data_IF_376857125398
#
_entry.id   IF_376857125398
#
_cell.length_a   1.000
_cell.length_b   1.000
_cell.length_c   1.000
_cell.angle_alpha   90.00
_cell.angle_beta   90.00
_cell.angle_gamma   90.00
#
_symmetry.space_group_name_H-M   'P 1'
#
loop_
_entity.id
_entity.type
_entity.pdbx_description
1 polymer ?
#
# COMPACT_ATOMS: atom_id res chain seq x y z
N UNK A 1 -92.43 -59.17 29.42
CA UNK A 1 -92.74 -59.00 27.65
C UNK A 1 -92.13 -57.26 27.43
N UNK A 2 -91.57 -57.24 25.89
CA UNK A 2 -90.85 -55.93 25.32
C UNK A 2 -89.94 -55.70 25.66
N UNK A 3 -88.88 -56.20 24.93
CA UNK A 3 -87.69 -56.06 24.98
C UNK A 3 -87.65 -54.60 23.86
N UNK A 4 -87.00 -53.72 24.60
CA UNK A 4 -86.18 -52.51 23.44
C UNK A 4 -84.78 -52.50 23.37
N UNK A 5 -83.86 -52.71 22.05
CA UNK A 5 -82.22 -52.49 22.05
C UNK A 5 -82.14 -51.02 21.82
N UNK A 6 -81.32 -50.73 22.59
CA UNK A 6 -80.89 -49.26 22.43
C UNK A 6 -78.78 -49.76 21.48
N UNK A 7 -79.61 -48.73 20.05
CA UNK A 7 -78.21 -49.32 19.39
C UNK A 7 -76.76 -47.80 20.00
N UNK A 8 -76.00 -48.14 20.46
CA UNK A 8 -74.95 -47.26 20.87
C UNK A 8 -74.21 -46.80 18.81
N UNK A 9 -74.30 -45.96 18.79
CA UNK A 9 -73.24 -45.72 17.46
C UNK A 9 -71.76 -44.88 18.33
N UNK A 10 -70.78 -45.31 18.26
CA UNK A 10 -69.80 -44.93 18.41
C UNK A 10 -69.37 -44.00 17.10
N UNK A 11 -68.78 -42.68 17.91
CA UNK A 11 -68.41 -41.61 16.86
C UNK A 11 -66.68 -42.11 16.89
N UNK A 12 -66.25 -42.23 16.11
CA UNK A 12 -64.35 -42.30 16.18
C UNK A 12 -63.88 -40.83 16.06
N UNK A 13 -63.29 -40.51 16.92
CA UNK A 13 -62.95 -39.20 16.46
C UNK A 13 -61.60 -39.71 16.35
N UNK A 14 -61.47 -39.48 15.08
CA UNK A 14 -60.15 -39.42 13.68
C UNK A 14 -59.30 -38.31 14.08
N UNK A 15 -58.01 -38.54 14.53
CA UNK A 15 -56.85 -37.37 15.39
C UNK A 15 -56.20 -37.27 14.16
N UNK A 16 -56.51 -36.23 13.06
CA UNK A 16 -55.44 -35.78 12.47
C UNK A 16 -54.04 -35.41 12.75
N UNK A 17 -53.15 -36.16 13.50
CA UNK A 17 -51.67 -35.40 13.75
C UNK A 17 -51.24 -35.02 12.31
N UNK A 18 -51.57 -33.82 12.26
CA UNK A 18 -50.89 -32.82 11.07
C UNK A 18 -49.41 -32.37 11.67
N UNK A 19 -48.48 -33.46 10.67
CA UNK A 19 -46.97 -33.39 10.52
C UNK A 19 -47.31 -32.13 10.40
N UNK A 20 -46.60 -31.27 11.09
CA UNK A 20 -45.85 -29.73 10.96
C UNK A 20 -44.58 -30.47 10.30
N UNK A 21 -44.31 -29.36 9.53
CA UNK A 21 -42.63 -29.72 8.76
C UNK A 21 -41.67 -28.93 10.61
N UNK A 22 -40.88 -29.55 10.40
CA UNK A 22 -39.65 -29.15 11.71
C UNK A 22 -38.94 -28.10 10.64
N UNK A 23 -39.28 -26.98 10.71
CA UNK A 23 -38.58 -25.90 10.29
C UNK A 23 -37.25 -26.00 11.06
N UNK A 24 -36.57 -26.87 11.38
CA UNK A 24 -35.11 -26.44 11.59
C UNK A 24 -34.63 -25.27 11.24
N UNK A 25 -34.45 -24.15 12.30
CA UNK A 25 -34.44 -22.95 12.16
C UNK A 25 -32.89 -23.49 12.78
N UNK A 26 -31.82 -23.51 11.24
CA UNK A 26 -30.78 -23.46 11.16
C UNK A 26 -30.15 -22.23 11.34
N UNK A 27 -29.67 -22.24 13.01
CA UNK A 27 -29.14 -21.52 13.77
C UNK A 27 -28.36 -21.38 12.90
N UNK A 28 -27.71 -20.04 11.88
CA UNK A 28 -26.53 -19.81 11.44
C UNK A 28 -25.32 -19.46 13.11
N UNK A 29 -25.07 -20.38 13.08
CA UNK A 29 -23.68 -20.17 13.89
C UNK A 29 -22.78 -19.01 13.28
N UNK A 30 -23.11 -17.64 14.01
CA UNK A 30 -22.29 -16.26 13.79
C UNK A 30 -21.05 -16.57 14.60
N UNK A 31 -20.23 -17.73 13.23
CA UNK A 31 -18.66 -17.58 13.13
C UNK A 31 -18.39 -16.45 13.95
N UNK A 32 -17.84 -16.25 14.77
CA UNK A 32 -16.61 -15.17 15.54
C UNK A 32 -16.18 -14.26 14.40
N UNK A 33 -16.24 -13.33 14.39
CA UNK A 33 -16.10 -12.46 13.24
C UNK A 33 -14.22 -12.48 13.33
N UNK A 34 -13.69 -12.24 12.03
CA UNK A 34 -12.24 -12.59 11.76
C UNK A 34 -11.61 -11.21 12.27
N UNK A 35 -10.76 -11.15 12.88
CA UNK A 35 -9.93 -9.95 13.48
C UNK A 35 -8.59 -9.83 12.84
N UNK A 36 -8.58 -8.74 12.07
CA UNK A 36 -7.20 -8.03 11.49
C UNK A 36 -6.89 -7.06 11.88
N UNK A 37 -5.89 -7.14 12.17
CA UNK A 37 -4.97 -5.57 12.19
C UNK A 37 -3.90 -4.95 10.69
N UNK A 38 -4.54 -3.60 11.34
CA UNK A 38 -3.99 -2.56 9.82
C UNK A 38 -3.12 -1.95 10.44
N UNK A 39 -1.85 -2.17 9.79
CA UNK A 39 -0.64 -0.65 10.75
C UNK A 39 -0.84 -0.11 9.02
N UNK A 40 -1.26 1.14 9.44
CA UNK A 40 -0.76 2.16 8.28
C UNK A 40 0.75 2.65 8.30
N UNK A 41 0.60 3.55 7.72
CA UNK A 41 1.92 4.58 7.42
C UNK A 41 1.48 6.36 7.76
N UNK A 42 0.20 6.63 7.37
CA UNK A 42 -0.17 8.08 7.39
C UNK A 42 -0.73 8.58 8.82
N UNK A 43 -1.12 9.57 9.44
CA UNK A 43 -1.70 9.89 10.31
C UNK A 43 -3.49 9.97 10.36
N UNK A 44 -4.07 9.34 9.04
CA UNK A 44 -5.35 9.16 9.34
C UNK A 44 -5.63 8.10 7.90
N UNK A 45 -7.08 7.50 7.80
CA UNK A 45 -7.55 7.40 6.74
C UNK A 45 -7.23 8.08 5.16
N UNK A 46 -7.76 9.56 5.39
CA UNK A 46 -7.95 10.72 4.85
C UNK A 46 -6.56 11.04 4.18
N UNK A 47 -5.63 10.63 5.26
CA UNK A 47 -3.88 10.89 4.29
C UNK A 47 -3.56 9.49 3.67
N UNK A 48 -3.90 8.55 4.11
CA UNK A 48 -4.26 7.64 3.43
C UNK A 48 -4.38 7.67 1.54
N UNK A 49 -5.85 8.04 1.29
CA UNK A 49 -6.60 8.50 0.68
C UNK A 49 -6.95 7.25 -0.07
N UNK A 50 -6.49 7.57 -1.04
CA UNK A 50 -6.91 5.81 -2.21
C UNK A 50 -6.15 4.37 -2.44
N UNK A 51 -5.54 4.55 -1.20
CA UNK A 51 -4.97 3.47 -0.61
C UNK A 51 -5.49 2.51 0.48
N UNK A 52 -6.35 3.25 1.50
CA UNK A 52 -7.02 2.94 2.49
C UNK A 52 -8.35 3.13 2.06
N UNK A 53 -9.12 3.45 0.30
CA UNK A 53 -9.94 3.00 -0.16
C UNK A 53 -9.82 1.40 -1.07
N UNK A 54 -8.56 1.19 -1.35
CA UNK A 54 -8.12 0.19 -1.83
C UNK A 54 -8.43 -1.23 -1.35
N UNK A 55 -8.02 -1.41 -0.43
CA UNK A 55 -7.67 -2.14 0.95
C UNK A 55 -9.58 -2.26 1.38
N UNK A 56 -10.14 -1.46 1.51
CA UNK A 56 -11.38 -1.49 2.06
C UNK A 56 -12.10 -2.40 0.71
N UNK A 57 -11.79 -1.87 -0.25
CA UNK A 57 -12.52 -2.62 -1.42
C UNK A 57 -12.07 -3.83 -1.83
N UNK A 58 -11.01 -4.03 -1.62
CA UNK A 58 -10.64 -5.69 -1.65
C UNK A 58 -10.91 -6.27 -0.72
N UNK A 59 -11.08 -6.23 0.44
CA UNK A 59 -11.79 -6.73 1.57
C UNK A 59 -13.33 -6.87 1.05
N UNK A 60 -14.38 -6.35 0.51
CA UNK A 60 -15.75 -6.35 -0.11
C UNK A 60 -15.43 -6.98 -1.20
N UNK A 61 -14.58 -7.32 -2.41
CA UNK A 61 -14.93 -8.20 -3.07
C UNK A 61 -14.69 -9.51 -2.94
N UNK A 62 -13.94 -9.86 -1.65
CA UNK A 62 -13.89 -10.85 -1.15
C UNK A 62 -14.73 -11.20 -0.08
N UNK A 63 -15.90 -10.70 -0.39
CA UNK A 63 -16.82 -11.03 0.92
C UNK A 63 -17.27 -10.79 1.69
N UNK A 64 -15.87 -9.77 2.43
CA UNK A 64 -15.73 -9.32 3.59
C UNK A 64 -16.63 -7.88 4.17
N UNK A 65 -17.11 -7.53 5.28
CA UNK A 65 -17.83 -6.84 5.53
C UNK A 65 -17.48 -6.67 7.53
N UNK A 66 -16.93 -5.10 6.98
CA UNK A 66 -16.41 -4.68 8.27
C UNK A 66 -17.44 -4.57 9.52
N UNK A 67 -17.42 -4.63 10.96
CA UNK A 67 -18.36 -4.89 11.88
C UNK A 67 -19.47 -5.85 11.85
N UNK A 68 -19.27 -6.63 10.10
CA UNK A 68 -20.21 -7.92 9.96
C UNK A 68 -19.47 -9.17 10.35
N UNK A 69 -18.74 -9.42 9.59
CA UNK A 69 -18.00 -11.01 9.45
C UNK A 69 -16.54 -10.94 9.10
N UNK A 70 -16.25 -9.76 9.66
CA UNK A 70 -14.40 -9.53 9.74
C UNK A 70 -14.81 -7.86 10.48
N UNK A 71 -13.30 -7.72 11.31
CA UNK A 71 -13.32 -6.59 12.37
C UNK A 71 -12.18 -5.63 11.75
N UNK A 72 -11.91 -4.77 11.36
CA UNK A 72 -10.63 -3.95 11.13
C UNK A 72 -10.14 -3.46 12.15
N UNK A 73 -8.81 -3.24 12.52
CA UNK A 73 -8.29 -2.68 13.75
C UNK A 73 -7.38 -1.90 12.64
N UNK A 74 -7.87 -0.44 12.50
CA UNK A 74 -6.88 0.45 12.31
C UNK A 74 -5.72 1.06 13.18
N UNK A 75 -4.67 1.30 12.86
CA UNK A 75 -3.61 2.14 13.41
C UNK A 75 -2.80 2.85 12.21
N UNK A 76 -2.58 4.35 12.86
CA UNK A 76 -2.16 5.20 12.15
C UNK A 76 -0.82 6.32 12.80
N UNK A 77 0.07 5.72 12.10
CA UNK A 77 1.51 5.71 13.31
C UNK A 77 2.21 7.27 13.00
N UNK A 78 1.42 7.60 11.36
CA UNK A 78 1.90 9.66 11.23
C UNK A 78 3.87 9.48 10.78
N UNK A 79 3.65 8.22 10.59
CA UNK A 79 5.65 8.33 9.97
C UNK A 79 6.53 8.22 11.42
N UNK A 80 5.83 8.17 12.55
CA UNK A 80 6.60 8.76 13.45
C UNK A 80 7.11 7.40 14.17
N UNK A 81 8.08 6.90 14.46
CA UNK A 81 8.91 5.90 14.47
C UNK A 81 8.79 4.72 15.47
N UNK A 82 8.53 6.04 16.88
CA UNK A 82 7.94 5.53 18.27
C UNK A 82 6.64 4.93 18.09
N UNK A 83 5.89 5.39 17.43
CA UNK A 83 4.34 5.14 17.40
C UNK A 83 4.20 4.06 15.98
N UNK A 84 5.09 3.50 15.62
CA UNK A 84 5.05 2.37 14.79
C UNK A 84 4.83 0.92 16.08
N UNK A 85 6.05 1.23 16.36
CA UNK A 85 6.52 0.21 17.56
C UNK A 85 5.06 0.08 18.75
N UNK A 86 4.69 1.01 19.34
CA UNK A 86 3.80 1.36 20.05
C UNK A 86 2.51 0.33 19.24
N UNK A 87 2.10 1.20 18.22
CA UNK A 87 1.18 0.49 17.61
C UNK A 87 0.62 -0.82 17.37
N UNK A 88 2.09 -1.26 16.53
CA UNK A 88 2.14 -2.88 16.00
C UNK A 88 2.08 -3.59 17.72
N UNK A 89 2.32 -3.40 18.96
CA UNK A 89 2.01 -3.82 20.05
C UNK A 89 0.73 -3.71 20.56
N UNK A 90 0.35 -2.70 20.43
CA UNK A 90 -1.44 -2.45 20.25
C UNK A 90 -2.19 -3.82 19.57
N UNK A 91 -1.52 -3.69 18.40
CA UNK A 91 -2.77 -4.73 17.26
C UNK A 91 -2.33 -6.31 18.04
N UNK A 92 -0.82 -6.39 18.64
CA UNK A 92 -0.85 -7.64 18.65
C UNK A 92 -1.13 -8.23 20.00
N UNK A 93 -1.62 -6.90 20.90
CA UNK A 93 -1.99 -7.28 22.13
C UNK A 93 -3.92 -7.47 21.84
N UNK A 94 -4.63 -7.48 20.53
CA UNK A 94 -6.08 -7.46 20.12
C UNK A 94 -5.98 -8.96 19.36
N UNK A 95 -4.84 -9.45 19.78
CA UNK A 95 -4.47 -10.64 19.06
C UNK A 95 -5.33 -11.21 17.63
N UNK A 96 -5.04 -9.90 16.66
CA UNK A 96 -6.07 -10.50 15.26
C UNK A 96 -5.22 -11.78 14.57
N UNK A 97 -5.70 -12.62 14.09
CA UNK A 97 -5.97 -13.73 12.91
C UNK A 97 -4.37 -13.09 11.87
N UNK A 98 -4.53 -11.83 11.44
CA UNK A 98 -3.69 -11.67 10.56
C UNK A 98 -3.44 -9.65 10.46
N UNK A 99 -1.53 -9.00 10.72
CA UNK A 99 -1.74 -8.17 10.75
C UNK A 99 -1.41 -7.63 8.95
N UNK A 100 -1.58 -6.86 8.37
CA UNK A 100 -1.32 -6.09 7.21
C UNK A 100 -0.82 -4.82 7.32
N UNK A 101 0.24 -4.41 6.98
CA UNK A 101 1.23 -3.72 7.35
C UNK A 101 1.74 -2.77 6.03
N UNK A 102 1.25 -1.79 6.01
CA UNK A 102 1.68 -0.41 4.92
C UNK A 102 2.81 0.11 4.58
N UNK A 103 3.70 -0.27 3.75
CA UNK A 103 4.87 0.46 3.35
C UNK A 103 6.55 -0.67 4.48
N UNK A 104 7.36 -0.13 4.56
CA UNK A 104 8.46 -0.48 5.24
C UNK A 104 8.58 -0.29 6.56
N UNK A 105 8.33 1.08 7.29
CA UNK A 105 8.25 1.39 8.52
C UNK A 105 6.97 0.24 9.35
N UNK A 106 5.96 -0.09 8.92
CA UNK A 106 4.88 -0.40 9.18
C UNK A 106 5.25 -2.07 9.44
N UNK A 107 5.89 -2.68 8.06
CA UNK A 107 6.35 -3.85 8.19
C UNK A 107 7.14 -4.27 9.07
N UNK A 108 8.40 -3.75 9.01
CA UNK A 108 9.50 -3.98 10.26
C UNK A 108 8.94 -3.84 11.35
N UNK A 109 8.02 -2.55 12.10
CA UNK A 109 7.44 -3.04 13.17
C UNK A 109 6.44 -4.05 13.54
N UNK A 110 5.51 -4.08 12.71
CA UNK A 110 4.88 -5.45 12.73
C UNK A 110 5.74 -6.98 12.59
N UNK A 111 6.78 -6.84 11.86
CA UNK A 111 7.53 -8.18 12.33
C UNK A 111 8.13 -8.19 13.05
N UNK A 112 8.55 -7.21 13.98
CA UNK A 112 9.24 -7.72 15.56
C UNK A 112 8.76 -7.06 16.74
N UNK A 113 7.39 -6.95 16.81
CA UNK A 113 6.21 -7.09 17.56
C UNK A 113 5.92 -8.37 17.80
N UNK A 114 5.66 -9.40 16.91
CA UNK A 114 5.38 -10.89 16.84
C UNK A 114 5.91 -11.79 15.94
N UNK A 115 6.32 -12.99 16.32
CA UNK A 115 6.60 -14.04 15.45
C UNK A 115 5.76 -15.03 15.54
N UNK A 116 4.51 -15.00 15.62
CA UNK A 116 3.71 -15.82 15.75
C UNK A 116 2.58 -15.85 14.48
N UNK A 117 1.83 -14.16 15.39
CA UNK A 117 0.56 -13.49 14.52
C UNK A 117 1.53 -13.37 12.81
N UNK A 118 0.55 -13.81 11.68
CA UNK A 118 0.76 -13.61 10.30
C UNK A 118 0.98 -12.25 10.35
N UNK A 119 1.81 -11.95 9.28
CA UNK A 119 2.03 -10.46 8.49
C UNK A 119 1.68 -10.65 7.06
N UNK A 120 0.71 -9.56 6.75
CA UNK A 120 1.18 -9.33 5.19
C UNK A 120 1.32 -8.05 5.15
N UNK A 121 2.60 -7.93 4.10
CA UNK A 121 3.05 -6.56 3.91
C UNK A 121 2.35 -6.04 2.24
N UNK A 122 2.31 -4.48 2.33
CA UNK A 122 2.47 -4.13 1.20
C UNK A 122 3.01 -2.84 0.66
N UNK A 123 3.50 -2.92 -0.93
CA UNK A 123 3.87 -1.44 -1.11
C UNK A 123 5.14 -1.63 -0.14
N UNK A 124 6.30 -2.77 0.10
CA UNK A 124 7.67 -2.75 0.37
C UNK A 124 8.57 -2.20 -0.76
N UNK A 125 9.41 -1.27 -0.84
CA UNK A 125 10.23 -1.45 -2.02
C UNK A 125 11.56 -2.24 -1.74
N UNK A 126 12.26 -3.16 -0.96
CA UNK A 126 12.66 -3.86 -0.98
C UNK A 126 12.53 -4.86 0.38
N UNK A 127 11.91 -5.70 0.31
CA UNK A 127 11.69 -6.77 1.56
C UNK A 127 12.67 -7.81 1.58
N UNK A 128 13.56 -8.10 0.88
CA UNK A 128 14.87 -8.72 1.57
C UNK A 128 15.96 -7.79 1.90
N UNK A 129 16.11 -6.63 0.90
CA UNK A 129 17.08 -6.02 1.83
C UNK A 129 17.19 -4.91 2.77
N UNK A 130 15.33 -4.73 3.20
CA UNK A 130 15.00 -4.59 4.67
C UNK A 130 14.67 -6.33 5.64
N UNK A 131 15.16 -7.04 5.25
CA UNK A 131 15.39 -7.96 6.04
C UNK A 131 14.17 -9.05 6.46
N UNK A 132 12.82 -8.48 5.72
CA UNK A 132 11.74 -8.86 6.49
C UNK A 132 11.36 -10.37 5.71
N UNK A 133 11.57 -10.89 4.30
CA UNK A 133 12.18 -12.10 4.15
C UNK A 133 13.36 -12.30 3.89
N UNK A 134 13.38 -13.84 4.32
CA UNK A 134 14.99 -14.66 3.56
C UNK A 134 15.08 -13.99 1.96
N UNK A 135 13.80 -14.52 1.08
CA UNK A 135 13.74 -14.21 -0.21
C UNK A 135 12.73 -14.24 -0.76
N UNK A 136 12.15 -13.65 -2.17
CA UNK A 136 10.95 -13.24 -2.72
C UNK A 136 9.95 -14.65 -2.82
N UNK A 137 10.80 -15.62 -3.62
CA UNK A 137 10.48 -16.83 -3.57
C UNK A 137 9.84 -17.60 -2.43
N UNK A 138 10.75 -17.61 -1.26
CA UNK A 138 10.76 -18.60 0.24
C UNK A 138 10.67 -17.22 0.77
N UNK A 139 9.49 -17.03 1.65
CA UNK A 139 10.01 -15.62 2.74
C UNK A 139 10.31 -16.12 3.92
N UNK A 140 10.33 -17.18 4.31
CA UNK A 140 10.62 -17.54 5.81
C UNK A 140 9.43 -17.02 6.99
N UNK A 141 9.89 -17.93 7.93
CA UNK A 141 9.20 -17.04 9.04
C UNK A 141 7.62 -16.41 8.98
N UNK A 142 7.02 -15.50 9.95
CA UNK A 142 5.85 -15.66 9.51
C UNK A 142 5.44 -14.06 9.21
N UNK A 143 6.23 -13.74 7.72
CA UNK A 143 5.82 -12.73 6.99
C UNK A 143 5.71 -12.90 5.36
N UNK A 144 4.58 -12.18 4.45
CA UNK A 144 4.95 -12.49 3.30
C UNK A 144 4.26 -11.02 2.72
N UNK A 145 4.21 -10.76 1.22
CA UNK A 145 3.39 -9.67 0.94
C UNK A 145 3.81 -9.16 -0.90
N UNK A 146 3.84 -8.15 -0.58
CA UNK A 146 3.87 -7.57 -2.10
C UNK A 146 4.40 -6.52 -2.06
N UNK A 147 5.56 -6.60 -2.69
CA UNK A 147 6.99 -5.65 -3.21
C UNK A 147 6.25 -4.49 -4.77
N UNK A 148 6.81 -3.35 -4.58
CA UNK A 148 6.58 -2.32 -5.67
C UNK A 148 7.40 -2.27 -6.59
N UNK A 149 8.77 -2.51 -6.11
CA UNK A 149 10.03 -2.70 -6.55
C UNK A 149 10.52 -1.16 -6.71
N UNK A 150 10.32 -0.27 -5.70
CA UNK A 150 10.58 1.04 -5.63
C UNK A 150 11.70 1.43 -5.64
N UNK A 151 12.88 0.93 -5.22
CA UNK A 151 14.52 0.78 -5.61
C UNK A 151 14.74 0.75 -6.89
N UNK A 152 14.44 -0.62 -7.43
CA UNK A 152 15.21 -1.12 -8.39
C UNK A 152 14.62 0.02 -9.85
N UNK A 153 13.81 0.76 -9.84
CA UNK A 153 13.35 1.53 -10.64
C UNK A 153 13.85 2.47 -10.42
N UNK A 154 14.73 3.23 -9.54
CA UNK A 154 15.50 4.33 -9.21
C UNK A 154 16.18 4.98 -11.09
N UNK A 155 16.55 4.10 -11.09
CA UNK A 155 18.08 4.02 -12.30
C UNK A 155 17.02 4.30 -13.61
N UNK A 156 15.93 3.65 -13.70
CA UNK A 156 15.26 3.65 -14.89
C UNK A 156 14.27 5.67 -14.74
N UNK A 157 13.53 5.89 -13.37
CA UNK A 157 12.66 7.10 -13.42
C UNK A 157 14.34 8.37 -13.94
N UNK A 158 15.37 8.08 -13.32
CA UNK A 158 16.50 9.02 -13.82
C UNK A 158 16.57 9.06 -15.16
N UNK A 159 16.80 8.23 -16.09
CA UNK A 159 16.64 7.92 -17.53
C UNK A 159 15.79 8.59 -18.21
N UNK A 160 14.58 8.28 -17.80
CA UNK A 160 13.43 8.93 -18.30
C UNK A 160 13.03 10.18 -18.03
N UNK A 161 13.66 11.40 -17.06
CA UNK A 161 13.99 12.31 -16.64
C UNK A 161 14.90 13.21 -17.42
N UNK A 162 16.14 12.33 -17.54
CA UNK A 162 17.07 13.05 -18.33
C UNK A 162 16.74 12.99 -20.25
N UNK A 163 16.14 11.79 -20.47
CA UNK A 163 15.31 12.22 -21.57
C UNK A 163 14.74 12.70 -21.51
N UNK A 164 13.79 12.88 -20.65
CA UNK A 164 12.79 14.65 -20.63
C UNK A 164 13.52 15.72 -21.04
N UNK A 165 14.43 15.78 -20.56
CA UNK A 165 15.18 16.94 -20.33
C UNK A 165 16.77 16.68 -20.40
N UNK A 166 17.38 16.94 -22.09
CA UNK A 166 18.11 16.56 -22.86
C UNK A 166 19.26 17.17 -22.11
N UNK A 167 19.30 18.35 -21.41
CA UNK A 167 20.07 19.17 -21.16
C UNK A 167 20.40 19.29 -19.54
N UNK A 168 19.75 18.36 -19.15
CA UNK A 168 20.05 18.08 -17.73
C UNK A 168 21.28 17.38 -17.40
N UNK A 169 21.84 17.86 -16.32
CA UNK A 169 23.35 17.52 -15.74
C UNK A 169 23.63 17.42 -14.59
N UNK A 170 22.34 18.22 -12.84
CA UNK A 170 22.73 18.14 -11.76
C UNK A 170 20.93 18.25 -11.29
N UNK A 171 20.95 16.77 -10.31
CA UNK A 171 19.84 16.17 -10.26
C UNK A 171 20.11 16.11 -8.74
N UNK A 172 19.14 16.96 -7.53
CA UNK A 172 18.88 16.95 -6.38
C UNK A 172 17.93 15.47 -5.99
N UNK A 173 18.55 14.93 -4.93
CA UNK A 173 18.37 13.22 -4.79
C UNK A 173 17.68 13.50 -2.96
N UNK A 174 16.36 13.84 -3.08
CA UNK A 174 15.66 13.73 -1.62
C UNK A 174 15.36 12.77 -1.02
N UNK A 175 16.12 12.21 0.15
CA UNK A 175 16.04 11.43 0.83
C UNK A 175 15.33 11.56 2.18
N UNK A 176 14.92 10.25 2.80
CA UNK A 176 14.85 10.37 4.41
C UNK A 176 15.93 9.48 5.12
N UNK A 177 16.64 10.25 5.74
CA UNK A 177 17.77 9.70 6.53
C UNK A 177 17.35 8.40 7.55
N UNK A 178 16.11 8.38 8.11
CA UNK A 178 15.33 7.67 9.25
C UNK A 178 14.74 6.48 8.05
N UNK A 179 14.80 5.91 6.99
CA UNK A 179 14.55 5.29 5.84
C UNK A 179 15.38 4.14 6.00
N UNK A 180 15.26 2.79 6.21
CA UNK A 180 16.07 1.73 6.58
C UNK A 180 16.51 1.51 4.84
N UNK A 181 15.88 1.54 3.82
CA UNK A 181 16.43 1.89 2.49
C UNK A 181 17.35 3.16 2.23
N UNK A 182 17.52 4.15 2.90
CA UNK A 182 17.80 5.45 2.21
C UNK A 182 19.43 5.49 1.60
N UNK A 183 20.53 4.46 2.35
CA UNK A 183 21.07 4.79 2.17
C UNK A 183 21.32 3.88 0.74
N UNK A 184 21.23 2.62 0.79
CA UNK A 184 21.27 1.92 -0.82
C UNK A 184 20.48 2.49 -1.90
N UNK A 185 18.96 3.65 -1.67
CA UNK A 185 18.69 4.02 -2.30
C UNK A 185 19.42 5.34 -2.84
N UNK A 186 20.56 6.17 -2.53
CA UNK A 186 20.80 6.87 -2.83
C UNK A 186 21.72 5.99 -3.31
N UNK A 187 22.78 5.14 -3.39
CA UNK A 187 23.89 4.71 -3.89
C UNK A 187 23.81 3.99 -5.55
N UNK A 188 22.16 3.74 -5.25
CA UNK A 188 21.99 3.22 -6.72
C UNK A 188 21.17 4.28 -7.58
N UNK A 189 21.19 5.44 -6.99
CA UNK A 189 21.14 6.80 -7.36
C UNK A 189 22.39 7.28 -8.08
N UNK A 190 23.51 6.83 -7.20
CA UNK A 190 24.82 7.67 -7.57
C UNK A 190 25.57 6.78 -9.01
N UNK A 191 25.13 5.21 -8.96
CA UNK A 191 25.55 4.19 -10.23
C UNK A 191 24.75 5.03 -11.04
N UNK A 192 23.24 4.99 -11.10
CA UNK A 192 22.49 5.45 -11.80
C UNK A 192 23.13 6.80 -12.80
N UNK A 193 23.08 8.00 -12.11
CA UNK A 193 24.21 9.14 -12.38
C UNK A 193 25.00 9.33 -13.27
N UNK A 194 26.01 8.46 -12.69
CA UNK A 194 27.02 8.09 -13.49
C UNK A 194 27.08 7.62 -15.01
N UNK A 195 26.08 6.57 -14.86
CA UNK A 195 25.68 6.11 -16.42
C UNK A 195 25.07 7.08 -17.15
N UNK A 196 24.45 8.01 -16.65
CA UNK A 196 23.81 8.73 -17.35
C UNK A 196 24.59 10.67 -17.26
N UNK A 197 25.94 10.54 -17.12
CA UNK A 197 26.89 12.06 -16.86
C UNK A 197 25.98 12.53 -16.19
N UNK A 198 25.25 12.70 -15.51
CA UNK A 198 24.98 13.34 -14.06
C UNK A 198 25.62 14.00 -12.64
N UNK A 199 25.75 15.15 -12.59
CA UNK A 199 26.10 15.30 -11.51
C UNK A 199 24.80 14.82 -9.99
N UNK A 200 24.69 14.44 -9.00
CA UNK A 200 24.10 14.38 -8.05
C UNK A 200 24.55 14.96 -6.82
N UNK A 201 23.33 15.77 -5.83
CA UNK A 201 23.74 15.97 -4.33
C UNK A 201 22.21 15.25 -3.82
N UNK A 202 22.90 14.80 -2.53
CA UNK A 202 21.93 14.49 -1.67
C UNK A 202 21.50 15.38 -0.90
N UNK A 203 20.11 15.66 -0.58
CA UNK A 203 19.27 16.76 0.20
C UNK A 203 18.46 15.53 1.25
N UNK A 204 18.41 16.19 2.78
CA UNK A 204 17.48 15.19 3.75
C UNK A 204 16.28 15.92 4.21
N UNK A 205 15.07 15.35 4.27
CA UNK A 205 14.04 15.60 4.76
C UNK A 205 13.63 15.01 5.62
N UNK A 206 13.20 15.26 7.18
CA UNK A 206 12.38 14.09 8.14
C UNK A 206 11.15 14.84 8.46
N UNK A 207 11.22 15.96 8.26
CA UNK A 207 9.85 16.65 8.48
C UNK A 207 9.28 18.13 7.64
N UNK A 208 7.64 18.15 7.71
CA UNK A 208 7.23 19.01 6.94
C UNK A 208 8.06 20.39 7.13
N UNK A 209 8.51 20.47 7.99
CA UNK A 209 9.23 22.07 8.27
C UNK A 209 10.08 22.12 7.39
N UNK A 210 10.95 21.11 7.52
CA UNK A 210 12.26 20.56 7.19
C UNK A 210 11.97 21.26 5.09
N UNK A 211 10.88 20.73 4.40
CA UNK A 211 11.12 20.67 3.31
C UNK A 211 11.44 22.41 2.34
N UNK A 212 10.62 23.60 2.55
CA UNK A 212 10.75 24.98 2.35
C UNK A 212 12.99 25.16 2.47
N UNK A 213 13.02 24.88 3.21
CA UNK A 213 14.70 25.52 3.61
C UNK A 213 15.27 24.69 2.40
N UNK A 214 15.14 23.27 2.34
CA UNK A 214 15.79 22.19 1.81
C UNK A 214 15.29 22.55 0.34
N UNK A 215 14.47 22.42 -0.09
CA UNK A 215 13.81 23.05 -1.79
C UNK A 215 15.11 24.25 -2.11
N UNK A 216 14.72 25.56 -1.06
CA UNK A 216 15.58 27.01 -1.41
C UNK A 216 17.47 26.61 -1.30
N UNK A 217 17.91 25.29 -1.01
CA UNK A 217 19.10 24.78 -0.73
C UNK A 217 19.36 24.08 -2.07
N UNK A 218 18.52 23.49 -2.70
CA UNK A 218 18.49 22.75 -4.04
C UNK A 218 18.84 23.72 -4.80
N UNK A 219 17.78 24.80 -4.98
CA UNK A 219 18.28 25.87 -6.23
C UNK A 219 19.69 26.68 -5.41
N UNK A 220 20.06 27.30 -4.40
CA UNK A 220 21.41 27.46 -4.03
C UNK A 220 22.41 26.58 -4.61
N UNK A 221 22.04 25.47 -4.65
CA UNK A 221 22.78 23.96 -5.50
C UNK A 221 22.88 24.16 -6.99
N UNK A 222 22.17 24.97 -7.84
CA UNK A 222 21.75 24.98 -8.95
C UNK A 222 21.43 23.44 -9.44
N UNK A 223 20.56 23.10 -8.66
CA UNK A 223 19.51 21.72 -8.90
C UNK A 223 18.77 22.59 -10.03
N UNK A 224 18.60 20.89 -11.03
CA UNK A 224 17.88 21.59 -12.35
C UNK A 224 16.88 20.70 -12.68
N UNK A 225 16.60 19.56 -11.67
CA UNK A 225 16.02 18.75 -11.19
C UNK A 225 16.03 17.70 -9.82
N UNK A 226 14.73 17.46 -9.67
CA UNK A 226 14.69 16.65 -8.14
C UNK A 226 14.10 15.68 -8.48
N UNK A 227 14.64 14.24 -7.53
CA UNK A 227 14.33 12.66 -7.75
C UNK A 227 13.95 12.64 -6.12
N UNK A 228 12.97 11.62 -6.21
CA UNK A 228 12.75 11.14 -4.37
C UNK A 228 12.94 9.57 -4.70
N UNK A 229 13.64 9.48 -3.12
CA UNK A 229 13.68 8.48 -3.00
C UNK A 229 12.39 7.60 -2.79
N UNK A 230 11.87 6.12 -3.15
CA UNK A 230 10.28 5.52 -2.21
C UNK A 230 10.54 5.76 -1.63
N UNK A 231 9.38 6.33 -0.53
CA UNK A 231 9.53 6.16 0.96
C UNK A 231 8.15 7.08 1.34
N UNK A 232 7.40 6.60 2.23
CA UNK A 232 6.27 6.59 2.89
C UNK A 232 6.01 8.18 3.26
N UNK A 233 7.35 8.95 4.03
CA UNK A 233 7.14 10.42 4.56
C UNK A 233 6.65 11.28 3.20
N UNK A 234 7.89 10.91 1.82
CA UNK A 234 7.30 11.79 1.05
C UNK A 234 5.96 11.28 0.01
N UNK A 235 5.39 10.52 0.26
CA UNK A 235 3.95 10.19 -0.01
C UNK A 235 2.79 11.17 1.11
N UNK A 236 3.35 10.97 2.27
CA UNK A 236 2.37 11.64 2.82
C UNK A 236 2.38 13.44 2.61
N UNK A 237 3.68 14.19 2.55
CA UNK A 237 3.45 15.23 2.24
C UNK A 237 3.92 15.46 0.89
N UNK A 238 3.06 15.10 -0.11
CA UNK A 238 3.03 15.00 -1.64
C UNK A 238 2.44 15.94 -2.19
N UNK A 239 1.54 16.52 -1.19
CA UNK A 239 0.68 18.13 -1.79
C UNK A 239 2.00 18.86 -1.30
N UNK A 240 3.12 19.27 -0.49
CA UNK A 240 3.65 20.18 -0.16
C UNK A 240 4.76 19.97 -1.16
N UNK A 241 5.56 18.95 -1.03
CA UNK A 241 6.59 18.28 -2.47
C UNK A 241 5.87 18.92 -3.46
N UNK A 242 5.26 18.75 -4.41
CA UNK A 242 4.43 18.70 -5.58
C UNK A 242 4.84 20.08 -5.75
N UNK A 243 3.61 21.28 -4.91
CA UNK A 243 3.64 22.51 -4.68
C UNK A 243 5.24 23.13 -4.47
N UNK A 244 5.74 22.51 -3.89
CA UNK A 244 7.62 23.11 -4.14
C UNK A 244 8.39 23.30 -5.16
N UNK A 245 8.07 21.04 -6.01
CA UNK A 245 8.66 21.05 -7.50
C UNK A 245 8.19 22.56 -8.25
N UNK A 246 6.94 22.29 -8.60
CA UNK A 246 6.40 23.45 -9.29
C UNK A 246 7.11 25.11 -9.32
N UNK A 247 6.59 25.64 -7.89
CA UNK A 247 7.13 27.13 -7.27
C UNK A 247 8.82 26.87 -7.28
N UNK A 248 9.09 26.18 -7.67
CA UNK A 248 11.08 26.20 -7.68
C UNK A 248 11.44 25.71 -8.95
N UNK A 249 10.38 25.31 -10.11
CA UNK A 249 10.58 24.87 -11.28
C UNK A 249 11.66 23.84 -11.35
N UNK A 250 11.71 22.71 -10.51
CA UNK A 250 12.09 21.36 -10.17
C UNK A 250 11.93 20.19 -10.84
N UNK A 251 11.73 19.91 -12.14
CA UNK A 251 11.08 18.76 -12.45
C UNK A 251 11.28 17.30 -12.01
N UNK A 252 10.68 16.51 -11.57
CA UNK A 252 10.54 15.04 -11.44
C UNK A 252 10.03 14.41 -12.39
N UNK A 253 10.81 12.81 -12.12
CA UNK A 253 10.31 11.94 -12.40
C UNK A 253 9.95 10.12 -10.95
N UNK A 254 8.51 10.52 -10.68
CA UNK A 254 8.58 10.01 -9.29
C UNK A 254 7.67 8.49 -9.38
N UNK A 255 7.78 7.96 -8.13
CA UNK A 255 7.59 6.44 -7.76
C UNK A 255 5.90 6.39 -7.33
N UNK A 256 4.96 7.24 -7.87
CA UNK A 256 3.68 7.00 -7.29
C UNK A 256 2.87 7.93 -8.57
N UNK A 257 1.66 7.70 -9.08
CA UNK A 257 0.78 8.49 -9.49
C UNK A 257 0.23 9.62 -8.46
N UNK A 258 0.40 9.62 -7.17
CA UNK A 258 -0.30 10.40 -6.18
C UNK A 258 0.64 11.70 -6.05
N UNK A 259 1.85 11.48 -6.06
CA UNK A 259 3.41 12.42 -6.32
C UNK A 259 3.04 12.86 -7.50
N UNK A 260 3.12 12.49 -8.41
CA UNK A 260 2.59 13.05 -9.85
C UNK A 260 1.43 14.20 -10.24
N UNK A 261 0.62 13.55 -9.81
CA UNK A 261 -0.89 14.66 -9.75
C UNK A 261 -0.83 15.49 -8.69
N UNK A 262 0.15 15.52 -7.40
CA UNK A 262 0.45 16.66 -6.48
C UNK A 262 1.43 17.76 -7.46
N UNK A 263 1.80 17.47 -8.89
CA UNK A 263 2.93 18.06 -9.43
C UNK A 263 4.06 18.19 -9.95
N UNK A 264 4.07 16.75 -10.04
CA UNK A 264 5.65 15.89 -10.96
C UNK A 264 5.10 16.15 -12.34
N UNK A 265 6.63 15.73 -13.11
CA UNK A 265 6.32 16.46 -14.68
C UNK A 265 5.94 15.00 -14.75
N UNK A 266 6.56 13.54 -14.37
CA UNK A 266 6.56 12.33 -14.88
C UNK A 266 6.48 10.91 -13.56
N UNK A 267 5.60 10.06 -14.03
CA UNK A 267 5.51 9.18 -12.47
C UNK A 267 6.38 7.52 -13.26
N UNK A 268 6.96 6.93 -12.88
CA UNK A 268 7.24 5.46 -12.73
C UNK A 268 7.62 4.64 -11.99
N UNK A 269 6.41 3.66 -11.86
CA UNK A 269 6.47 2.81 -11.49
C UNK A 269 5.08 1.66 -11.08
N UNK A 270 4.92 1.09 -10.02
CA UNK A 270 3.74 -0.05 -10.09
C UNK A 270 2.45 0.69 -9.82
N UNK A 271 1.54 0.70 -10.21
CA UNK A 271 0.44 0.98 -9.48
C UNK A 271 -0.19 0.26 -8.16
N UNK A 272 -0.22 1.65 -7.17
CA UNK A 272 0.41 0.92 -5.66
C UNK A 272 -1.13 0.63 -5.23
N UNK A 273 -2.42 1.48 -6.01
CA UNK A 273 -3.62 0.89 -5.68
C UNK A 273 -3.78 -0.51 -5.78
N UNK A 274 -3.32 -0.88 -7.28
CA UNK A 274 -4.07 -2.26 -7.08
C UNK A 274 -3.22 -3.39 -6.50
N UNK A 275 -1.59 -3.08 -5.87
CA UNK A 275 -1.00 -3.94 -4.51
C UNK A 275 -1.95 -3.69 -3.68
N UNK A 276 -2.08 -2.45 -2.98
CA UNK A 276 -2.96 -2.58 -1.89
C UNK A 276 -4.52 -3.27 -1.71
N UNK A 277 -4.90 -3.05 -2.83
CA UNK A 277 -6.55 -4.01 -2.96
C UNK A 277 -6.02 -5.93 -2.62
N UNK A 278 -4.54 -6.11 -3.93
CA UNK A 278 -4.27 -7.30 -4.06
C UNK A 278 -3.76 -7.77 -2.63
N UNK A 279 -3.53 -7.22 -1.57
CA UNK A 279 -2.75 -7.31 -0.26
C UNK A 279 -3.76 -8.10 0.33
N UNK A 280 -5.10 -7.78 -0.12
CA UNK A 280 -6.53 -8.18 0.48
C UNK A 280 -6.29 -9.69 0.77
N UNK A 281 -6.48 -10.18 -0.85
CA UNK A 281 -6.35 -11.61 -1.09
C UNK A 281 -5.05 -12.46 -0.61
N UNK A 282 -4.30 -11.92 -0.20
CA UNK A 282 -2.99 -12.55 0.67
C UNK A 282 -3.34 -12.50 2.57
N UNK A 283 -4.28 -11.91 2.58
CA UNK A 283 -4.58 -11.95 4.16
C UNK A 283 -5.72 -12.50 3.91
N UNK A 284 -6.64 -13.05 3.03
CA UNK A 284 -8.02 -14.26 2.79
C UNK A 284 -7.37 -15.63 2.61
N UNK A 285 -6.14 -15.56 1.88
CA UNK A 285 -5.63 -17.23 2.00
C UNK A 285 -4.67 -17.26 3.26
N UNK A 286 -4.19 -16.33 4.15
CA UNK A 286 -3.83 -16.66 5.58
C UNK A 286 -4.89 -16.90 6.57
N UNK A 287 -6.53 -16.13 6.43
CA UNK A 287 -7.50 -16.42 6.96
C UNK A 287 -7.85 -17.74 6.59
N UNK A 288 -7.84 -18.19 5.79
CA UNK A 288 -8.33 -19.66 5.36
C UNK A 288 -6.85 -20.69 5.52
N UNK A 289 -5.91 -20.32 5.98
CA UNK A 289 -4.87 -21.49 6.45
C UNK A 289 -3.73 -21.72 6.00
N UNK A 290 -3.62 -20.75 5.02
CA UNK A 290 -2.33 -20.61 4.18
C UNK A 290 -1.18 -20.23 5.04
N UNK A 291 -0.02 -20.51 5.00
CA UNK A 291 1.39 -20.24 6.51
C UNK A 291 1.94 -18.71 5.45
N UNK A 292 2.46 -17.56 5.82
CA UNK A 292 3.24 -17.06 5.13
C UNK A 292 4.18 -17.49 4.64
N UNK A 293 5.26 -18.03 5.32
CA UNK A 293 6.55 -18.75 4.79
C UNK A 293 6.12 -19.66 3.35
N UNK A 294 5.46 -20.05 3.18
CA UNK A 294 4.60 -20.98 1.93
C UNK A 294 4.23 -20.11 0.63
N UNK A 295 3.50 -18.48 0.78
CA UNK A 295 3.13 -17.56 -0.21
C UNK A 295 4.19 -16.95 -0.15
N UNK A 296 4.91 -17.22 -1.55
CA UNK A 296 5.92 -15.95 -2.47
C UNK A 296 5.49 -15.00 -2.52
N UNK A 297 6.63 -13.63 -1.97
CA UNK A 297 6.29 -12.49 -2.14
C UNK A 297 5.72 -11.85 -4.04
N UNK A 298 4.89 -11.62 -3.80
CA UNK A 298 4.51 -10.72 -5.13
C UNK A 298 5.19 -9.88 -6.22
N UNK A 299 5.65 -9.79 -6.89
CA UNK A 299 6.07 -8.83 -7.47
C UNK A 299 5.24 -7.75 -8.73
N UNK A 300 5.13 -6.71 -8.87
CA UNK A 300 4.44 -5.96 -9.57
C UNK A 300 4.39 -6.69 -10.89
N UNK A 301 3.67 -7.33 -11.56
CA UNK A 301 3.32 -7.81 -13.01
C UNK A 301 3.35 -6.65 -14.32
N UNK A 302 3.59 -5.34 -14.21
CA UNK A 302 3.74 -4.26 -14.58
C UNK A 302 4.17 -2.83 -14.22
N UNK A 303 4.83 -1.69 -14.39
CA UNK A 303 5.05 -0.27 -14.22
C UNK A 303 4.10 0.29 -15.16
N UNK A 304 4.23 1.58 -14.71
CA UNK A 304 2.97 2.53 -15.55
C UNK A 304 4.02 3.88 -15.64
N UNK A 305 4.25 4.24 -16.97
CA UNK A 305 4.69 5.53 -17.27
C UNK A 305 3.20 6.54 -17.42
N UNK A 306 3.28 7.38 -16.66
CA UNK A 306 2.24 8.77 -16.34
C UNK A 306 3.17 9.78 -16.64
N UNK A 307 2.49 10.69 -17.52
CA UNK A 307 3.16 12.24 -18.22
C UNK A 307 2.12 13.22 -17.64
N UNK A 308 2.61 14.20 -16.81
CA UNK A 308 1.79 15.55 -16.38
C UNK A 308 2.19 16.76 -17.06
N UNK A 309 1.35 17.00 -18.33
CA UNK A 309 1.15 17.44 -19.45
C UNK A 309 1.01 19.14 -18.77
N UNK A 310 0.27 19.46 -17.72
CA UNK A 310 -0.16 20.48 -16.90
C UNK A 310 1.12 21.39 -16.38
N UNK A 311 2.09 20.17 -15.61
CA UNK A 311 3.34 20.45 -15.25
C UNK A 311 4.27 20.43 -16.30
N UNK A 312 4.73 19.68 -17.73
CA UNK A 312 5.15 20.04 -18.84
C UNK A 312 5.06 21.55 -19.14
N UNK A 313 3.83 22.16 -19.26
CA UNK A 313 3.04 22.98 -19.56
C UNK A 313 3.71 24.32 -18.64
N UNK A 314 3.32 24.36 -17.59
CA UNK A 314 3.90 25.16 -15.96
C UNK A 314 5.51 25.31 -16.14
N UNK A 315 6.24 24.16 -16.73
CA UNK A 315 7.27 24.14 -16.53
C UNK A 315 8.45 24.85 -17.56
N UNK A 316 7.05 25.00 -18.83
CA UNK A 316 8.05 25.11 -20.07
C UNK A 316 9.12 23.81 -20.75
N UNK A 317 8.29 22.93 -20.82
CA UNK A 317 9.05 21.61 -20.88
C UNK A 317 8.15 20.72 -21.93
N UNK A 318 9.39 20.59 -23.04
CA UNK A 318 8.19 19.84 -24.32
C UNK A 318 8.84 18.44 -24.24
N UNK A 319 8.03 17.71 -24.00
CA UNK A 319 8.07 16.38 -23.72
C UNK A 319 7.83 15.53 -25.00
N UNK A 320 9.46 14.44 -24.92
CA UNK A 320 9.77 14.07 -26.16
C UNK A 320 8.68 13.33 -26.49
N UNK A 321 8.17 12.28 -28.06
CA UNK A 321 7.67 11.77 -28.64
C UNK A 321 8.23 10.61 -27.96
N UNK A 322 9.28 10.18 -27.53
CA UNK A 322 10.02 8.77 -27.66
C UNK A 322 9.19 8.34 -26.17
N UNK A 323 8.87 9.52 -24.98
CA UNK A 323 8.15 9.50 -23.85
C UNK A 323 6.59 9.19 -23.98
N UNK A 324 6.21 10.02 -24.99
CA UNK A 324 4.98 10.06 -25.01
C UNK A 324 4.09 9.09 -25.45
N UNK A 325 4.81 8.03 -26.15
CA UNK A 325 4.52 6.79 -26.99
C UNK A 325 4.62 6.00 -26.13
N UNK A 326 5.25 6.35 -25.03
CA UNK A 326 5.63 4.68 -23.95
C UNK A 326 4.52 5.43 -22.55
N UNK A 327 3.96 6.33 -22.65
CA UNK A 327 2.78 6.64 -21.76
C UNK A 327 1.87 6.03 -21.70
N UNK A 328 1.66 5.15 -20.28
CA UNK A 328 0.04 4.75 -20.36
C UNK A 328 -0.89 5.72 -20.00
N UNK A 329 -0.63 6.77 -19.58
CA UNK A 329 -1.51 7.41 -19.26
C UNK A 329 -0.89 9.42 -19.21
N UNK A 330 -1.69 10.12 -20.16
CA UNK A 330 -1.56 11.35 -19.44
C UNK A 330 -2.28 11.96 -19.00
N UNK A 331 -1.41 13.24 -17.80
CA UNK A 331 -2.63 14.35 -17.48
C UNK A 331 -2.49 15.48 -18.25
N UNK A 332 -3.66 15.90 -18.46
CA UNK A 332 -3.64 17.24 -19.16
C UNK A 332 -4.46 18.16 -18.33
#
# INVERSE_FOLDING_TARGET
MNHRRKLIVSFGAGLLAASLPNFEARAQQFKKPRRVGVLWHAASAAEEGPYFDAVIQGFKELGYVDGQNIVLDHRFPNEEPEKFRSMAAELVALRPEVILAAGGPASIAAKNATTSIPVVFAVVPDPVGNKLVDSLAKPGGNITGLTNFGVQLIAKRMEYLKEAIPRLSRVAVLVNPNAQSSRQSFEDSQAAAEKLQLTIQRFEAQTLADLESIFDAMIKARMQAVSLTPDGLFFQFRTVIGRLMLARRLPSCVYSREILEAGALLSYGADQRAIFRRSTVYVDKILKGARPADIPVEQPARFEMIVNMKTAKALDIKIPQSISVRADMVIE
#
